data_IF_485478861379
#
_entry.id   IF_485478861379
#
_cell.length_a   1.000
_cell.length_b   1.000
_cell.length_c   1.000
_cell.angle_alpha   90.00
_cell.angle_beta   90.00
_cell.angle_gamma   90.00
#
_symmetry.space_group_name_H-M   'P 1'
#
loop_
_entity.id
_entity.type
_entity.pdbx_description
1 polymer ?
#
# COMPACT_ATOMS: atom_id res chain seq x y z
N UNK A 1 -1.00 13.68 -0.79
CA UNK A 1 -0.43 12.40 -1.82
C UNK A 1 0.65 11.96 -1.37
N UNK A 2 1.19 11.10 -1.32
CA UNK A 2 2.95 10.90 -0.95
C UNK A 2 3.20 9.91 -1.78
N UNK A 3 4.38 10.24 -2.23
CA UNK A 3 5.51 9.93 -3.17
C UNK A 3 6.36 8.63 -2.62
N UNK A 4 6.15 8.08 -3.01
CA UNK A 4 7.79 6.73 -2.37
C UNK A 4 8.12 6.57 -3.47
N UNK A 5 9.36 7.46 -3.58
CA UNK A 5 10.55 6.64 -4.80
C UNK A 5 11.36 5.68 -4.55
N UNK A 6 11.56 5.03 -3.23
CA UNK A 6 11.90 3.47 -3.28
C UNK A 6 10.65 2.49 -2.75
N UNK A 7 10.60 1.80 -3.47
CA UNK A 7 9.37 0.20 -3.07
C UNK A 7 10.37 -0.06 -1.50
N UNK A 8 9.81 0.02 -0.86
CA UNK A 8 9.42 -0.40 1.05
C UNK A 8 8.39 -0.97 1.38
N UNK A 9 7.77 -1.85 1.42
CA UNK A 9 6.28 -2.39 1.71
C UNK A 9 6.30 -1.87 3.27
N UNK A 10 6.90 -2.19 4.00
CA UNK A 10 6.78 -1.75 5.79
C UNK A 10 6.63 -0.26 5.96
N UNK A 11 7.51 0.66 4.87
CA UNK A 11 7.32 2.08 5.18
C UNK A 11 6.23 2.71 4.54
N UNK A 12 5.57 2.03 3.29
CA UNK A 12 4.09 2.20 3.06
C UNK A 12 3.00 1.70 3.71
N UNK A 13 3.56 0.51 4.04
CA UNK A 13 2.41 0.34 5.27
C UNK A 13 1.97 0.49 6.13
N UNK A 14 3.20 0.91 6.77
CA UNK A 14 3.14 1.75 8.18
C UNK A 14 2.54 3.04 7.62
N UNK A 15 2.36 3.82 6.43
CA UNK A 15 1.96 4.97 6.37
C UNK A 15 0.54 4.84 5.82
N UNK A 16 0.51 3.82 5.50
CA UNK A 16 -1.66 3.83 4.54
C UNK A 16 -2.12 3.37 6.39
N UNK A 17 -1.13 2.22 7.12
CA UNK A 17 -1.96 1.80 8.37
C UNK A 17 -2.08 2.47 9.37
N UNK A 18 -2.09 3.91 9.13
CA UNK A 18 -2.22 5.11 9.82
C UNK A 18 -3.23 6.15 9.52
N UNK A 19 -3.47 5.98 8.15
CA UNK A 19 -4.87 6.67 7.15
C UNK A 19 -5.73 5.84 6.75
N UNK A 20 -6.90 6.39 7.50
CA UNK A 20 -7.97 5.73 6.58
C UNK A 20 -8.58 5.54 5.55
N UNK A 21 -7.94 6.78 4.51
CA UNK A 21 -8.20 6.62 2.98
C UNK A 21 -7.05 7.79 2.43
N UNK A 22 -6.60 7.30 1.04
CA UNK A 22 -5.99 8.22 0.46
C UNK A 22 -5.68 7.51 -0.72
N UNK A 23 -4.33 8.40 -1.03
CA UNK A 23 -3.96 7.74 -2.69
C UNK A 23 -2.31 8.21 -1.95
N UNK A 24 -1.54 7.21 -2.74
CA UNK A 24 0.01 7.08 -2.87
C UNK A 24 0.50 6.94 -4.20
N UNK A 25 1.30 7.80 -4.46
CA UNK A 25 2.52 7.02 -5.64
C UNK A 25 3.62 6.36 -5.46
N UNK A 26 4.10 5.21 -6.13
CA UNK A 26 5.08 4.30 -5.80
C UNK A 26 5.88 4.20 -7.22
N UNK A 27 7.50 4.89 -7.26
CA UNK A 27 7.56 5.30 -7.95
C UNK A 27 8.03 3.56 -8.92
N UNK A 28 7.55 3.37 -10.31
CA UNK A 28 7.69 2.11 -11.03
C UNK A 28 6.33 1.13 -11.25
N UNK A 29 5.54 1.29 -10.10
CA UNK A 29 4.34 1.07 -9.84
C UNK A 29 2.98 1.36 -10.46
N UNK A 30 2.75 2.74 -10.42
CA UNK A 30 2.59 4.27 -10.57
C UNK A 30 1.04 4.71 -9.13
N UNK A 31 -0.13 5.12 -9.24
CA UNK A 31 -0.71 5.48 -8.45
C UNK A 31 -1.32 4.44 -7.43
N UNK A 32 -1.68 4.26 -6.55
CA UNK A 32 -2.57 3.21 -5.18
C UNK A 32 -3.15 4.12 -4.19
N UNK A 33 -4.73 3.68 -4.45
CA UNK A 33 -5.91 4.00 -3.72
C UNK A 33 -5.63 3.04 -2.97
N UNK A 34 -6.07 3.53 -1.19
CA UNK A 34 -6.32 2.75 -0.61
C UNK A 34 -7.35 3.41 0.69
N UNK A 35 -8.23 2.50 1.24
CA UNK A 35 -9.35 2.02 2.31
C UNK A 35 -9.18 1.64 3.14
N UNK A 36 -9.82 2.14 4.71
CA UNK A 36 -9.36 1.43 5.69
C UNK A 36 -7.97 0.50 6.05
N UNK A 37 -7.70 1.38 5.42
CA UNK A 37 -5.59 0.89 5.91
C UNK A 37 -5.34 -0.48 4.96
N UNK A 38 -6.16 -0.68 3.59
CA UNK A 38 -5.55 -1.35 3.24
C UNK A 38 -5.69 -0.71 1.04
N UNK A 39 -4.68 -1.75 0.78
CA UNK A 39 -4.81 -1.35 -0.53
C UNK A 39 -5.65 -1.80 -1.65
N UNK A 40 -6.41 -0.97 -2.49
CA UNK A 40 -7.29 -1.11 -3.17
C UNK A 40 -6.41 -1.73 -4.75
N UNK A 41 -6.85 -2.87 -5.45
CA UNK A 41 -6.24 -2.76 -6.98
C UNK A 41 -6.36 -2.32 -7.80
N UNK A 42 -5.83 -1.66 -8.45
CA UNK A 42 -6.05 -0.32 -9.80
C UNK A 42 -7.21 -1.07 -10.88
N UNK A 43 -8.09 -0.27 -11.89
CA UNK A 43 -8.81 -0.90 -12.63
C UNK A 43 -7.59 -1.47 -13.82
N UNK A 44 -6.63 -0.80 -14.23
CA UNK A 44 -5.66 -1.11 -15.09
C UNK A 44 -4.32 -1.98 -13.80
N UNK A 45 -4.69 -2.95 -13.45
CA UNK A 45 -3.45 -3.86 -12.70
C UNK A 45 -2.73 -4.54 -13.46
N UNK A 46 -1.80 -4.52 -13.93
CA UNK A 46 -0.83 -5.26 -14.28
C UNK A 46 -0.55 -6.82 -12.81
N UNK A 47 0.08 -7.98 -13.43
CA UNK A 47 0.59 -9.21 -12.40
C UNK A 47 1.65 -8.32 -11.32
N UNK A 48 2.29 -7.33 -11.61
CA UNK A 48 3.23 -7.18 -10.31
C UNK A 48 2.30 -5.72 -9.47
N UNK A 49 1.24 -5.35 -9.85
CA UNK A 49 0.57 -4.36 -8.94
C UNK A 49 -0.07 -5.47 -8.39
N UNK A 50 -0.51 -6.69 -8.28
CA UNK A 50 -1.28 -7.64 -7.51
C UNK A 50 -0.37 -7.93 -6.30
N UNK A 51 1.00 -8.30 -6.94
CA UNK A 51 1.74 -8.63 -6.16
C UNK A 51 2.34 -7.65 -5.29
N UNK A 52 2.27 -6.11 -5.57
CA UNK A 52 2.39 -5.53 -4.27
C UNK A 52 1.61 -5.34 -3.28
N UNK A 53 0.05 -5.15 -3.99
CA UNK A 53 -0.76 -4.65 -3.11
C UNK A 53 -0.96 -5.73 -2.24
N UNK A 54 -0.67 -7.32 -2.86
CA UNK A 54 -0.60 -8.54 -1.69
C UNK A 54 0.27 -8.49 -0.24
N UNK A 55 1.61 -8.00 -0.89
CA UNK A 55 2.85 -7.81 -0.25
C UNK A 55 2.60 -6.77 0.90
N UNK A 56 2.34 -5.14 0.26
CA UNK A 56 1.99 -4.45 0.75
C UNK A 56 0.96 -4.72 2.18
N UNK A 57 -0.81 -5.44 1.64
CA UNK A 57 -1.80 -5.53 2.64
C UNK A 57 -1.08 -6.37 3.79
N UNK A 58 -0.28 -7.51 3.71
CA UNK A 58 0.61 -8.49 4.22
C UNK A 58 1.03 -7.64 5.56
N UNK A 59 1.92 -6.75 5.15
CA UNK A 59 2.81 -6.04 5.80
C UNK A 59 1.70 -4.96 6.60
N UNK A 60 0.84 -4.37 6.39
CA UNK A 60 -0.20 -3.85 7.15
C UNK A 60 -0.84 -4.40 7.79
N UNK A 61 -1.37 -5.95 7.87
CA UNK A 61 -1.82 -7.02 8.53
C UNK A 61 -0.71 -7.52 9.88
N UNK A 62 0.16 -7.62 9.58
CA UNK A 62 1.13 -7.45 10.58
C UNK A 62 1.59 -6.32 10.84
N UNK A 63 1.31 -4.95 10.99
CA UNK A 63 1.72 -3.74 11.60
C UNK A 63 0.32 -3.94 12.59
N UNK A 64 -0.74 -4.05 12.07
CA UNK A 64 -2.03 -4.14 13.00
C UNK A 64 -1.91 -5.57 14.01
N UNK A 65 -1.78 -6.65 13.47
CA UNK A 65 -1.84 -7.83 15.06
C UNK A 65 -0.63 -7.38 15.79
N UNK A 66 0.99 -6.69 15.44
CA UNK A 66 2.03 -6.07 16.22
C UNK A 66 1.44 -4.90 17.34
N UNK A 67 0.29 -4.39 17.23
CA UNK A 67 0.05 -2.96 17.92
C UNK A 67 -1.29 -3.31 18.29
N UNK A 68 -2.32 -4.41 18.21
CA UNK A 68 -3.69 -4.90 18.67
C UNK A 68 -3.04 -5.17 20.27
#
# INVERSE_FOLDING_TARGET
MRLFKRYTPSMIAKHVSRLFKGRIYIYGLGGFEFDNGKLIIPERAEKRHFQAVKEINQEVMRLRCAYA
#
